data_IF_808244836150
#
_entry.id   IF_808244836150
#
_cell.length_a   1.000
_cell.length_b   1.000
_cell.length_c   1.000
_cell.angle_alpha   90.00
_cell.angle_beta   90.00
_cell.angle_gamma   90.00
#
_symmetry.space_group_name_H-M   'P 1'
#
loop_
_entity.id
_entity.type
_entity.pdbx_description
1 polymer ?
#
# COMPACT_ATOMS: atom_id res chain seq x y z
N UNK A 1 -8.21 5.34 7.84
CA UNK A 1 -7.69 3.67 7.77
C UNK A 1 -6.26 3.52 8.55
N UNK A 2 -6.59 2.56 9.14
CA UNK A 2 -5.20 2.19 10.48
C UNK A 2 -4.87 0.75 9.09
N UNK A 3 -3.26 0.94 9.01
CA UNK A 3 -2.27 0.13 8.35
C UNK A 3 -2.48 -1.36 9.42
N UNK A 4 -2.21 -2.61 8.77
CA UNK A 4 -2.49 -3.68 9.23
C UNK A 4 -0.80 -4.66 8.54
N UNK A 5 -0.84 -5.14 10.06
CA UNK A 5 0.29 -5.96 10.37
C UNK A 5 -0.86 -7.71 9.14
N UNK A 6 0.25 -8.47 8.79
CA UNK A 6 -0.20 -9.87 8.63
C UNK A 6 1.12 -10.52 8.17
N UNK A 7 0.92 -11.65 9.10
CA UNK A 7 2.11 -12.53 9.00
C UNK A 7 1.56 -14.08 7.68
N UNK A 8 0.56 -13.62 7.33
CA UNK A 8 0.64 -14.56 5.99
C UNK A 8 0.01 -13.96 5.31
N UNK A 9 -0.26 -14.14 4.22
CA UNK A 9 -1.27 -13.72 2.46
C UNK A 9 -3.11 -13.81 2.86
N UNK A 10 -3.74 -13.04 3.72
CA UNK A 10 -4.79 -13.12 4.20
C UNK A 10 -5.50 -13.35 3.02
N UNK A 11 -6.43 -14.39 3.05
CA UNK A 11 -7.53 -14.62 1.95
C UNK A 11 -8.36 -13.52 1.28
N UNK A 12 -8.73 -12.57 2.25
CA UNK A 12 -9.58 -11.65 1.61
C UNK A 12 -8.51 -10.54 0.85
N UNK A 13 -7.17 -10.49 1.31
CA UNK A 13 -5.99 -10.25 -0.20
C UNK A 13 -6.36 -10.90 -1.71
N UNK A 14 -6.74 -12.04 -1.53
CA UNK A 14 -6.61 -12.56 -2.79
C UNK A 14 -7.15 -12.04 -3.90
N UNK A 15 -8.32 -11.35 -3.56
CA UNK A 15 -8.88 -10.10 -4.88
C UNK A 15 -8.32 -9.02 -4.65
N UNK A 16 -7.16 -8.35 -3.68
CA UNK A 16 -7.05 -6.88 -3.60
C UNK A 16 -6.03 -6.93 -4.48
N UNK A 17 -6.05 -7.38 -5.82
CA UNK A 17 -5.06 -6.86 -7.52
C UNK A 17 -5.49 -5.94 -7.91
N UNK A 18 -6.80 -5.23 -7.82
CA UNK A 18 -6.50 -3.85 -8.55
C UNK A 18 -5.73 -3.15 -8.75
N UNK A 19 -5.60 -2.14 -9.41
CA UNK A 19 -4.18 -1.15 -9.72
C UNK A 19 -4.58 0.03 -9.14
N UNK A 20 -3.67 0.31 -8.62
CA UNK A 20 -3.46 2.04 -7.94
C UNK A 20 -2.07 2.57 -8.15
N UNK A 21 -2.17 4.00 -8.29
CA UNK A 21 -1.09 5.14 -8.41
C UNK A 21 -1.08 6.12 -7.23
N UNK A 22 0.11 5.58 -6.97
CA UNK A 22 -0.09 6.54 -5.39
C UNK A 22 0.62 8.22 -5.77
N UNK A 23 -0.30 9.10 -5.77
CA UNK A 23 0.51 10.44 -5.49
C UNK A 23 0.57 11.57 -4.44
N UNK A 24 1.27 12.63 -4.73
CA UNK A 24 1.35 13.70 -3.63
C UNK A 24 1.50 12.70 -2.12
N UNK A 25 2.28 11.71 -1.86
CA UNK A 25 2.21 11.62 -0.41
C UNK A 25 3.35 12.42 0.62
N UNK A 26 2.16 12.18 2.18
CA UNK A 26 2.61 13.06 3.45
C UNK A 26 2.60 12.36 4.61
N UNK A 27 4.02 12.45 5.14
CA UNK A 27 3.72 11.86 6.30
C UNK A 27 4.05 12.45 7.30
N UNK A 28 3.16 13.18 8.02
CA UNK A 28 2.83 14.01 9.27
C UNK A 28 3.16 13.14 10.92
N UNK A 29 3.16 14.19 11.98
CA UNK A 29 3.02 13.33 12.96
C UNK A 29 3.57 12.24 13.77
N UNK A 30 4.64 11.45 12.77
CA UNK A 30 5.13 10.42 12.98
C UNK A 30 3.89 8.96 13.27
N UNK A 31 2.97 9.77 12.76
CA UNK A 31 1.82 8.12 12.71
C UNK A 31 0.81 8.68 11.09
N UNK A 32 0.92 9.67 10.22
CA UNK A 32 -0.25 9.95 9.31
C UNK A 32 0.52 10.10 8.05
N UNK A 33 0.29 8.66 7.23
CA UNK A 33 0.49 8.58 5.74
C UNK A 33 -0.65 9.25 5.48
N UNK A 34 -1.04 10.01 4.45
CA UNK A 34 -1.68 10.87 3.69
C UNK A 34 -1.11 10.40 1.74
N UNK A 35 -2.44 10.04 1.10
CA UNK A 35 -1.48 9.95 -0.02
C UNK A 35 -3.20 10.14 -0.95
N UNK A 36 -3.01 10.68 -1.88
CA UNK A 36 -3.40 10.66 -3.58
C UNK A 36 -3.80 9.10 -4.19
N UNK A 37 -4.88 8.79 -4.00
CA UNK A 37 -4.84 7.32 -5.11
C UNK A 37 -5.70 7.91 -6.23
N UNK A 38 -4.90 7.32 -7.02
CA UNK A 38 -5.56 7.38 -8.55
C UNK A 38 -5.81 6.12 -8.84
N UNK A 39 -7.24 5.21 -9.41
CA UNK A 39 -7.21 4.44 -9.88
C UNK A 39 -8.56 4.12 -10.91
N UNK A 40 -9.07 3.45 -11.86
CA UNK A 40 -9.40 3.31 -12.61
C UNK A 40 -11.03 2.81 -12.17
N UNK A 41 -12.03 3.72 -12.90
CA UNK A 41 -13.41 3.07 -12.06
C UNK A 41 -14.69 3.38 -13.09
N UNK A 42 -16.06 3.17 -12.65
CA UNK A 42 -17.19 4.27 -13.05
C UNK A 42 -17.31 4.80 -11.98
N UNK A 43 -18.01 6.22 -12.37
CA UNK A 43 -19.08 7.45 -11.49
C UNK A 43 -19.56 6.58 -10.51
N UNK A 44 -20.71 5.60 -10.91
CA UNK A 44 -21.90 5.15 -10.02
C UNK A 44 -20.85 4.33 -8.81
N UNK A 45 -20.42 3.57 -9.19
CA UNK A 45 -19.62 2.68 -8.00
C UNK A 45 -18.37 2.81 -7.65
N UNK A 46 -17.87 4.14 -7.65
CA UNK A 46 -16.29 4.55 -7.06
C UNK A 46 -16.43 4.07 -5.29
N UNK A 47 -17.16 4.32 -4.90
CA UNK A 47 -17.47 4.15 -3.61
C UNK A 47 -17.48 2.57 -3.33
N UNK A 48 -17.45 1.63 -4.14
CA UNK A 48 -17.17 0.07 -3.36
C UNK A 48 -15.26 -0.21 -3.61
N UNK A 49 -14.71 0.73 -4.29
CA UNK A 49 -13.32 0.70 -3.88
C UNK A 49 -12.78 0.52 -2.47
N UNK A 50 -11.94 -0.60 -2.04
CA UNK A 50 -11.27 -1.08 -0.74
C UNK A 50 -9.55 -0.24 -0.97
N UNK A 51 -9.03 0.21 -0.05
CA UNK A 51 -7.65 -0.03 -0.40
C UNK A 51 -7.56 -0.32 1.35
N UNK A 52 -6.23 -1.02 1.34
CA UNK A 52 -5.47 -1.33 2.28
C UNK A 52 -3.81 -1.55 2.61
N UNK A 53 -3.42 -1.24 3.55
CA UNK A 53 -1.97 -0.78 3.54
C UNK A 53 -1.38 -1.66 4.59
N UNK A 54 -0.52 -2.16 4.12
CA UNK A 54 -0.17 -3.70 4.96
C UNK A 54 1.08 -4.12 5.58
N UNK A 55 1.40 -4.28 6.10
CA UNK A 55 3.29 -4.65 6.88
C UNK A 55 3.13 -6.17 6.43
N UNK A 56 4.48 -6.52 6.04
CA UNK A 56 3.92 -8.45 5.66
C UNK A 56 4.86 -8.57 6.47
N UNK A 57 4.75 -9.25 7.43
CA UNK A 57 5.41 -10.41 8.43
C UNK A 57 5.83 -11.51 8.13
N UNK A 58 5.62 -11.85 6.97
CA UNK A 58 6.33 -13.05 6.54
C UNK A 58 8.07 -13.03 6.39
N UNK A 59 8.59 -13.83 6.76
CA UNK A 59 10.09 -14.32 6.94
C UNK A 59 10.46 -13.80 5.46
N UNK A 60 10.02 -14.80 4.56
CA UNK A 60 9.96 -15.27 2.64
C UNK A 60 9.55 -13.72 2.25
N UNK A 61 8.93 -13.07 2.98
CA UNK A 61 7.98 -11.65 2.20
C UNK A 61 6.55 -12.45 1.43
N UNK A 62 6.30 -13.47 1.08
CA UNK A 62 4.95 -14.30 0.52
C UNK A 62 4.07 -13.62 -0.14
N UNK A 63 3.71 -13.27 -1.12
CA UNK A 63 2.51 -12.66 -1.89
C UNK A 63 2.82 -11.90 -2.75
N UNK A 64 1.83 -10.92 -3.73
CA UNK A 64 1.86 -10.62 -4.54
C UNK A 64 3.26 -9.39 -5.09
N UNK A 65 4.27 -9.07 -4.09
CA UNK A 65 5.01 -7.97 -4.16
C UNK A 65 6.55 -9.01 -3.48
N UNK A 66 6.69 -10.13 -3.51
CA UNK A 66 7.56 -11.07 -2.66
C UNK A 66 8.42 -10.70 -3.40
N UNK A 67 9.03 -10.37 -4.99
CA UNK A 67 10.33 -10.27 -5.84
C UNK A 67 10.68 -9.00 -5.81
N UNK A 68 10.03 -7.61 -5.15
CA UNK A 68 9.95 -6.66 -5.07
C UNK A 68 11.12 -6.66 -4.09
N UNK A 69 10.97 -7.09 -3.09
CA UNK A 69 12.20 -6.77 -1.65
C UNK A 69 13.40 -6.91 -1.89
N UNK A 70 13.85 -6.23 -1.26
CA UNK A 70 15.25 -6.39 -1.05
C UNK A 70 15.81 -7.48 -0.38
N UNK A 71 17.13 -8.12 -0.80
CA UNK A 71 17.30 -9.56 -0.17
C UNK A 71 18.12 -9.33 0.80
N UNK A 72 18.14 -8.11 1.41
CA UNK A 72 19.09 -7.47 3.02
C UNK A 72 18.01 -6.30 3.38
N UNK A 73 18.33 -6.41 4.70
CA UNK A 73 17.61 -4.94 5.27
C UNK A 73 18.35 -3.41 4.37
N UNK A 74 17.36 -2.39 4.23
CA UNK A 74 17.88 -1.58 3.65
C UNK A 74 17.48 -0.56 4.97
N UNK A 75 16.84 -0.26 6.06
CA UNK A 75 16.98 0.81 6.45
C UNK A 75 15.50 1.43 6.46
N UNK A 76 14.87 1.04 5.29
CA UNK A 76 12.99 1.23 5.30
C UNK A 76 12.27 0.52 5.93
N UNK A 77 10.92 1.13 6.36
CA UNK A 77 9.97 0.20 6.73
C UNK A 77 9.27 0.45 5.39
N UNK A 78 9.07 -0.82 5.45
CA UNK A 78 8.08 -1.60 3.75
C UNK A 78 7.12 -2.10 3.90
N UNK A 79 6.23 -1.10 3.38
CA UNK A 79 4.66 -1.81 3.46
C UNK A 79 4.38 -1.60 2.05
N UNK A 80 3.35 -2.53 1.94
CA UNK A 80 2.54 -3.24 0.60
C UNK A 80 0.69 -2.12 0.47
N UNK A 81 0.77 -1.49 -0.56
CA UNK A 81 -0.58 -0.99 -1.01
C UNK A 81 -1.16 -1.94 -1.80
N UNK A 82 -2.88 -2.16 -1.39
CA UNK A 82 -3.48 -3.16 -1.88
C UNK A 82 -4.91 -2.18 -2.43
N UNK A 83 -5.67 -2.81 -3.58
CA UNK A 83 -6.74 -2.09 -3.87
C UNK A 83 -7.55 -3.18 -4.36
N UNK A 84 -8.88 -2.83 -3.98
CA UNK A 84 -9.94 -4.00 -4.64
C UNK A 84 -11.06 -2.85 -5.07
N UNK A 85 -11.25 -3.08 -6.44
CA UNK A 85 -12.28 -2.52 -7.13
C UNK A 85 -14.26 -2.47 -6.68
N UNK A 86 -14.05 -4.18 -6.31
CA UNK A 86 -15.15 -4.83 -5.59
C UNK A 86 -16.16 -4.96 -7.51
N UNK A 87 -17.13 -4.58 -7.66
CA UNK A 87 -17.73 -4.95 -8.74
C UNK A 87 -17.81 -4.04 -9.51
N UNK A 88 -17.27 -3.07 -9.08
CA UNK A 88 -17.21 -1.86 -10.39
C UNK A 88 -16.10 -2.01 -11.53
N UNK A 89 -16.12 -0.99 -12.34
CA UNK A 89 -15.41 -1.56 -13.98
C UNK A 89 -14.75 -0.07 -14.04
N UNK A 90 -13.60 -0.68 -15.26
CA UNK A 90 -12.52 0.23 -15.17
C UNK A 90 -12.53 0.69 -16.40
N UNK A 91 -13.49 2.10 -16.30
CA UNK A 91 -13.91 3.50 -17.36
C UNK A 91 -12.92 3.85 -17.71
N UNK A 92 -12.75 4.70 -16.13
CA UNK A 92 -11.73 6.21 -16.59
C UNK A 92 -11.10 6.44 -15.65
N UNK A 93 -10.11 7.24 -15.08
CA UNK A 93 -9.69 7.21 -13.95
C UNK A 93 -10.13 8.53 -12.66
N UNK A 94 -10.28 7.68 -11.39
CA UNK A 94 -10.50 8.56 -10.29
C UNK A 94 -9.40 8.84 -9.54
N UNK A 95 -9.84 10.13 -8.74
CA UNK A 95 -8.83 10.09 -7.36
C UNK A 95 -9.40 10.29 -6.11
N UNK A 96 -8.64 9.64 -4.93
CA UNK A 96 -9.48 9.96 -3.60
C UNK A 96 -7.83 10.58 -2.79
N UNK A 97 -8.29 10.84 -1.84
CA UNK A 97 -7.70 11.34 -1.07
C UNK A 97 -7.48 10.39 0.15
N UNK A 98 -6.95 9.23 1.02
CA UNK A 98 -6.69 8.44 1.99
C UNK A 98 -5.25 9.18 3.30
N UNK A 99 -5.90 8.69 4.12
CA UNK A 99 -4.98 8.77 5.15
C UNK A 99 -5.10 7.62 6.21
N UNK A 100 -3.97 7.14 6.38
CA UNK A 100 -3.65 5.72 7.17
C UNK A 100 -2.96 6.38 8.45
N UNK A 101 -3.70 5.61 9.27
CA UNK A 101 -2.89 5.58 10.82
C UNK A 101 -1.64 4.63 10.36
N UNK A 102 -0.56 4.87 10.96
CA UNK A 102 0.81 3.76 10.83
C UNK A 102 1.33 4.10 12.67
N UNK A 103 0.89 2.56 13.29
CA UNK A 103 1.09 2.66 14.63
C UNK A 103 2.46 1.15 14.58
N UNK A 104 4.10 1.78 14.69
CA UNK A 104 4.94 0.67 14.89
C UNK A 104 4.33 -0.33 15.88
N UNK A 105 3.79 -0.09 17.20
CA UNK A 105 3.49 -0.79 18.07
C UNK A 105 2.03 -1.57 17.45
N UNK A 106 1.26 -1.54 16.57
CA UNK A 106 -0.04 -2.68 16.30
C UNK A 106 1.14 -3.53 14.80
N UNK A 107 2.06 -2.30 14.73
CA UNK A 107 2.36 -3.46 13.45
C UNK A 107 3.50 -4.74 13.77
N UNK A 108 3.98 -4.34 15.16
CA UNK A 108 5.07 -4.86 15.57
C UNK A 108 6.50 -4.89 14.78
N UNK A 109 6.82 -3.53 14.49
CA UNK A 109 8.01 -3.29 14.32
C UNK A 109 8.51 -2.47 14.75
N UNK A 110 9.89 -2.01 14.68
CA UNK A 110 10.70 -0.82 15.46
C UNK A 110 9.83 0.60 15.15
N UNK A 111 10.49 1.54 16.18
CA UNK A 111 9.84 2.66 16.16
C UNK A 111 10.21 3.17 14.73
N UNK A 112 9.75 4.32 14.17
CA UNK A 112 10.25 5.62 13.46
C UNK A 112 11.68 5.94 13.39
N UNK A 113 11.86 6.32 14.42
CA UNK A 113 13.77 6.69 14.92
C UNK A 113 14.59 5.72 14.21
N UNK A 114 14.08 4.44 14.00
CA UNK A 114 14.81 3.62 13.50
C UNK A 114 15.26 3.34 12.20
N UNK A 115 14.12 4.24 10.91
CA UNK A 115 14.36 3.82 9.79
C UNK A 115 14.85 5.23 9.39
N UNK A 116 15.09 4.84 8.26
CA UNK A 116 15.27 5.46 6.94
C UNK A 116 14.38 6.55 6.48
N UNK A 117 13.56 5.77 6.24
CA UNK A 117 12.21 6.49 5.74
C UNK A 117 10.73 4.98 5.42
N UNK A 118 9.85 5.19 4.62
CA UNK A 118 8.85 4.29 4.53
C UNK A 118 9.24 4.15 2.85
N UNK A 119 9.17 2.69 2.69
CA UNK A 119 8.96 2.56 1.31
C UNK A 119 7.34 1.35 0.61
N UNK A 120 6.66 1.92 0.06
CA UNK A 120 5.45 1.56 -0.42
C UNK A 120 5.33 1.08 -1.91
N UNK A 121 5.18 -0.66 -1.56
CA UNK A 121 4.93 -1.04 -2.78
C UNK A 121 3.32 -1.21 -3.78
N UNK A 122 3.75 -1.05 -4.56
CA UNK A 122 2.30 -0.80 -5.32
C UNK A 122 1.88 -0.99 -6.56
N UNK A 123 1.16 -1.74 -6.81
CA UNK A 123 1.08 -1.60 -8.69
C UNK A 123 0.31 -0.73 -9.25
N UNK A 124 0.98 0.19 -10.05
CA UNK A 124 0.08 1.52 -10.79
C UNK A 124 -0.44 0.93 -11.88
N UNK A 125 -1.48 2.55 -12.04
CA UNK A 125 -2.31 2.69 -13.37
C UNK A 125 -1.20 2.32 -14.45
N UNK A 126 -1.51 1.18 -15.68
CA UNK A 126 -0.52 1.41 -16.88
C UNK A 126 -0.65 0.00 -17.30
N UNK A 127 0.14 0.29 -18.37
CA UNK A 127 0.33 -1.44 -19.58
C UNK A 127 0.79 -2.44 -19.08
N UNK A 128 1.85 -2.04 -17.61
CA UNK A 128 2.57 -3.39 -17.63
C UNK A 128 1.81 -3.39 -16.16
N UNK A 129 2.76 -5.03 -15.37
CA UNK A 129 2.14 -5.56 -14.28
C UNK A 129 3.34 -5.06 -13.34
N UNK A 130 3.86 -4.53 -13.75
CA UNK A 130 5.47 -4.07 -12.96
C UNK A 130 4.60 -2.95 -11.44
N UNK A 131 5.57 -4.43 -10.55
CA UNK A 131 5.39 -3.35 -9.15
C UNK A 131 5.90 -1.80 -9.40
N UNK A 132 5.55 -0.68 -8.75
CA UNK A 132 6.51 0.49 -8.50
C UNK A 132 6.91 0.16 -6.61
N UNK A 133 7.84 0.80 -6.52
CA UNK A 133 8.24 1.72 -4.74
C UNK A 133 8.21 2.94 -4.89
N UNK A 134 7.47 3.48 -4.25
CA UNK A 134 7.14 5.14 -3.18
C UNK A 134 8.37 4.98 -2.36
N UNK A 135 8.92 5.82 -1.91
CA UNK A 135 10.01 6.35 -1.07
C UNK A 135 9.59 7.69 -0.27
N UNK A 136 9.56 7.82 0.72
CA UNK A 136 9.21 8.74 1.42
C UNK A 136 11.04 8.44 2.89
N UNK A 137 11.22 10.02 2.60
CA UNK A 137 12.47 9.74 3.27
C UNK A 137 12.26 10.68 4.58
N UNK A 138 12.50 10.02 5.86
CA UNK A 138 12.78 11.10 6.76
C UNK A 138 13.59 11.89 6.98
#
# INVERSE_FOLDING_TARGET
IIAKASDRLDTALESYVDKVTIEEPSFTDNKYLTMLLSFMGNKPDVNTHKFMLVYNKNVDKSGMFQDSYPKSDDGYLWLELYHYRGTDVEVEPYYIYNCFKISPKQLGTKEFSEYKGIKILHKPIGKTNNTEILTIKF
#
